data_IF_493898891043
#
_entry.id   IF_493898891043
#
_cell.length_a   1.000
_cell.length_b   1.000
_cell.length_c   1.000
_cell.angle_alpha   90.00
_cell.angle_beta   90.00
_cell.angle_gamma   90.00
#
_symmetry.space_group_name_H-M   'P 1'
#
loop_
_entity.id
_entity.type
_entity.pdbx_description
1 polymer ?
#
# COMPACT_ATOMS: atom_id res chain seq x y z
N UNK A 1 72.21 22.38 -27.25
CA UNK A 1 70.87 22.40 -28.05
C UNK A 1 70.17 22.01 -26.73
N UNK A 2 69.28 22.88 -25.78
CA UNK A 2 68.66 22.67 -24.52
C UNK A 2 67.06 22.53 -24.74
N UNK A 3 66.43 21.28 -25.04
CA UNK A 3 65.11 21.22 -25.46
C UNK A 3 64.40 21.30 -24.19
N UNK A 4 63.79 21.88 -23.30
CA UNK A 4 63.05 22.16 -22.63
C UNK A 4 61.24 21.97 -22.64
N UNK A 5 61.49 20.06 -21.96
CA UNK A 5 60.06 20.21 -21.93
C UNK A 5 59.26 20.54 -20.62
N UNK A 6 58.29 21.22 -20.96
CA UNK A 6 56.78 22.10 -20.38
C UNK A 6 56.17 20.50 -20.18
N UNK A 7 56.33 20.35 -18.74
CA UNK A 7 55.34 19.21 -18.52
C UNK A 7 53.95 20.20 -17.65
N UNK A 8 52.80 20.16 -18.51
CA UNK A 8 51.47 20.58 -18.18
C UNK A 8 51.19 19.52 -17.09
N UNK A 9 50.86 20.12 -15.78
CA UNK A 9 50.83 19.61 -14.97
C UNK A 9 48.83 19.65 -14.98
N UNK A 10 48.53 18.34 -15.69
CA UNK A 10 46.77 18.01 -15.49
C UNK A 10 46.17 18.00 -14.37
N UNK A 11 44.87 18.99 -13.32
CA UNK A 11 44.59 18.53 -12.01
C UNK A 11 43.73 17.54 -12.77
N UNK A 12 43.45 16.14 -12.01
CA UNK A 12 42.23 15.50 -12.76
C UNK A 12 41.01 16.00 -11.15
N UNK A 13 40.35 16.99 -11.48
CA UNK A 13 39.34 17.05 -10.71
C UNK A 13 38.53 15.99 -10.21
N UNK A 14 38.55 14.99 -9.70
CA UNK A 14 37.99 13.74 -8.93
C UNK A 14 36.66 14.62 -8.72
N UNK A 15 35.52 14.46 -9.52
CA UNK A 15 34.24 14.73 -9.25
C UNK A 15 33.78 13.17 -8.22
N UNK A 16 33.53 14.08 -7.09
CA UNK A 16 32.84 12.51 -6.11
C UNK A 16 31.85 12.93 -6.27
N UNK A 17 31.19 11.90 -7.35
CA UNK A 17 29.99 11.35 -7.29
C UNK A 17 29.33 11.24 -5.98
N UNK A 18 28.69 12.02 -5.20
CA UNK A 18 27.74 11.32 -3.72
C UNK A 18 26.57 10.92 -4.53
N UNK A 19 26.98 9.77 -4.39
CA UNK A 19 25.49 8.70 -4.63
C UNK A 19 24.54 9.24 -3.17
N UNK A 20 23.76 10.45 -3.66
CA UNK A 20 22.85 10.13 -2.42
C UNK A 20 22.26 9.38 -2.45
N UNK A 21 21.99 7.91 -1.75
CA UNK A 21 21.30 6.79 -1.44
C UNK A 21 19.69 8.00 -1.65
N UNK A 22 18.85 7.56 -1.82
CA UNK A 22 17.61 8.13 -2.20
C UNK A 22 16.91 7.40 -1.17
N UNK A 23 16.91 7.85 0.12
CA UNK A 23 16.22 7.21 1.16
C UNK A 23 14.70 7.62 0.87
N UNK A 24 13.87 6.66 0.03
CA UNK A 24 12.67 7.19 0.04
C UNK A 24 12.33 7.76 1.29
N UNK A 25 11.75 8.75 1.23
CA UNK A 25 11.27 8.84 2.46
C UNK A 25 9.73 8.46 2.64
N UNK A 26 9.52 7.92 3.50
CA UNK A 26 8.13 7.40 4.12
C UNK A 26 7.57 8.34 3.36
N UNK A 27 6.81 8.12 2.21
CA UNK A 27 5.52 9.31 2.02
C UNK A 27 4.45 9.19 3.28
N UNK A 28 4.17 10.24 3.37
CA UNK A 28 2.92 10.85 4.07
C UNK A 28 1.79 10.01 3.86
N UNK A 29 1.19 9.46 4.90
CA UNK A 29 -0.29 8.61 4.34
C UNK A 29 -0.93 10.25 3.36
N UNK A 30 -1.27 9.82 1.79
CA UNK A 30 -2.31 10.78 1.21
C UNK A 30 -3.44 11.08 1.87
N UNK A 31 -4.27 12.47 1.74
CA UNK A 31 -4.85 12.65 1.85
C UNK A 31 -5.97 11.46 1.95
N UNK A 32 -7.16 11.86 2.68
CA UNK A 32 -8.01 10.42 2.46
C UNK A 32 -8.91 11.29 0.94
N UNK A 33 -9.29 9.63 0.32
CA UNK A 33 -10.34 10.16 -1.05
C UNK A 33 -11.73 9.72 -0.93
N UNK A 34 -12.71 10.08 -1.13
CA UNK A 34 -13.71 9.57 -1.12
C UNK A 34 -13.93 8.12 -2.38
N UNK A 35 -13.09 8.30 -3.48
CA UNK A 35 -13.22 7.40 -4.35
C UNK A 35 -12.63 6.34 -4.08
N UNK A 36 -11.89 6.52 -3.32
CA UNK A 36 -11.37 4.72 -3.14
C UNK A 36 -12.49 4.09 -2.13
N UNK A 37 -13.03 4.69 -1.12
CA UNK A 37 -14.37 4.40 -0.91
C UNK A 37 -15.69 3.82 -1.51
N UNK A 38 -15.84 4.35 -3.03
CA UNK A 38 -15.98 3.58 -4.17
C UNK A 38 -15.86 2.40 -4.87
N UNK A 39 -14.21 2.19 -4.68
CA UNK A 39 -13.15 1.27 -5.18
C UNK A 39 -13.34 0.23 -4.22
N UNK A 40 -13.84 0.02 -2.85
CA UNK A 40 -14.23 -1.02 -2.24
C UNK A 40 -15.58 -1.46 -2.09
N UNK A 41 -16.37 -0.47 -2.69
CA UNK A 41 -18.24 -0.48 -3.26
C UNK A 41 -18.00 -1.60 -4.20
N UNK A 42 -17.12 -1.27 -5.15
CA UNK A 42 -17.24 -1.97 -6.21
C UNK A 42 -16.27 -3.82 -5.83
N UNK A 43 -15.89 -3.73 -4.68
CA UNK A 43 -15.42 -5.12 -4.15
C UNK A 43 -16.70 -5.93 -3.94
N UNK A 44 -17.26 -4.84 -2.86
CA UNK A 44 -18.75 -5.38 -2.21
C UNK A 44 -19.18 -6.24 -3.62
N UNK A 45 -19.36 -4.91 -4.41
CA UNK A 45 -20.27 -5.84 -6.02
C UNK A 45 -20.18 -7.19 -6.00
N UNK A 46 -18.52 -7.18 -6.17
CA UNK A 46 -17.83 -8.55 -7.28
C UNK A 46 -18.24 -9.60 -6.00
N UNK A 47 -18.32 -9.19 -4.81
CA UNK A 47 -18.34 -10.41 -3.51
C UNK A 47 -19.74 -11.03 -3.45
N UNK A 48 -20.63 -9.84 -3.83
CA UNK A 48 -22.40 -10.56 -3.83
C UNK A 48 -22.31 -10.78 -5.35
N UNK A 49 -21.77 -10.54 -6.35
CA UNK A 49 -21.85 -11.30 -7.35
C UNK A 49 -21.68 -12.59 -7.32
N UNK A 50 -20.81 -12.93 -6.69
CA UNK A 50 -20.34 -14.29 -5.98
C UNK A 50 -21.51 -14.92 -5.30
N UNK A 51 -22.13 -14.58 -4.81
CA UNK A 51 -23.10 -15.21 -3.55
C UNK A 51 -22.22 -14.99 -2.10
N UNK A 52 -21.10 -14.25 -2.11
CA UNK A 52 -20.34 -14.45 -0.81
C UNK A 52 -20.59 -12.98 -0.42
N UNK A 53 -20.29 -12.90 1.36
CA UNK A 53 -20.75 -11.48 1.85
C UNK A 53 -20.33 -10.47 1.13
N UNK A 54 -21.50 -9.37 2.01
CA UNK A 54 -21.58 -7.91 1.20
C UNK A 54 -20.16 -7.15 1.89
N UNK A 55 -19.24 -7.32 1.52
CA UNK A 55 -18.00 -6.78 1.93
C UNK A 55 -16.95 -7.44 0.97
N UNK A 56 -16.53 -5.59 1.02
CA UNK A 56 -15.42 -5.19 0.04
C UNK A 56 -14.37 -4.60 0.67
N UNK A 57 -13.31 -4.45 0.25
CA UNK A 57 -12.12 -3.49 0.76
C UNK A 57 -11.07 -3.16 -0.43
N UNK A 58 -10.05 -1.88 -0.08
CA UNK A 58 -9.11 -2.12 -1.24
C UNK A 58 -8.01 -1.51 -0.17
N UNK A 59 -6.99 -1.33 -0.67
CA UNK A 59 -5.57 -1.18 -0.43
C UNK A 59 -4.56 -0.35 -0.86
N UNK A 60 -4.17 1.13 -0.46
CA UNK A 60 -4.05 2.24 -1.47
C UNK A 60 -2.86 2.97 -1.39
N UNK A 61 -1.76 2.99 -1.99
CA UNK A 61 -0.69 3.56 -1.65
C UNK A 61 0.18 4.17 -2.84
N UNK A 62 0.43 5.24 -2.84
CA UNK A 62 1.05 6.28 -4.38
C UNK A 62 -0.30 6.58 -4.96
N UNK A 63 -1.13 6.90 -4.79
CA UNK A 63 -2.43 7.60 -5.49
C UNK A 63 -2.56 6.39 -6.15
N UNK A 64 -2.44 4.89 -5.97
CA UNK A 64 -3.11 3.81 -6.96
C UNK A 64 -3.74 2.79 -5.37
N UNK A 65 -4.73 2.18 -6.32
CA UNK A 65 -5.17 0.96 -5.97
C UNK A 65 -3.90 -0.18 -5.96
N UNK A 66 -3.36 -0.91 -4.98
CA UNK A 66 -2.56 -1.83 -4.91
C UNK A 66 -2.66 -3.40 -4.17
N UNK A 67 -3.92 -3.43 -3.37
CA UNK A 67 -5.08 -4.41 -3.21
C UNK A 67 -5.77 -4.76 -3.21
N UNK A 68 -7.33 -5.18 -3.53
CA UNK A 68 -8.41 -5.75 -3.80
C UNK A 68 -8.64 -6.96 -3.20
N UNK A 69 -10.19 -6.46 -2.46
CA UNK A 69 -10.31 -7.03 -1.71
C UNK A 69 -11.95 -7.92 -1.22
N UNK A 70 -12.43 -8.24 -2.61
CA UNK A 70 -14.00 -8.77 -2.34
C UNK A 70 -13.34 -9.98 -1.13
N UNK A 71 -14.86 -10.36 -0.03
CA UNK A 71 -14.65 -10.80 0.70
C UNK A 71 -15.41 -12.47 -0.11
N UNK A 72 -14.21 -13.53 0.21
CA UNK A 72 -14.13 -14.81 0.01
C UNK A 72 -14.16 -15.38 0.82
N UNK A 73 -15.25 -15.66 2.11
CA UNK A 73 -15.20 -16.60 2.92
C UNK A 73 -16.52 -17.25 2.71
N UNK A 74 -17.34 -17.41 1.63
CA UNK A 74 -17.64 -18.65 0.61
C UNK A 74 -16.99 -19.11 -0.26
N UNK A 75 -16.59 -18.36 -1.24
CA UNK A 75 -15.95 -18.58 -2.26
C UNK A 75 -14.62 -19.70 -2.35
N UNK A 76 -13.98 -19.27 -1.32
CA UNK A 76 -12.75 -20.15 -0.64
C UNK A 76 -12.87 -20.85 0.83
N UNK A 77 -13.94 -21.12 0.89
CA UNK A 77 -14.43 -21.82 1.98
C UNK A 77 -13.78 -21.48 3.09
N UNK A 78 -12.92 -20.71 3.49
CA UNK A 78 -11.73 -19.62 4.24
C UNK A 78 -12.74 -19.12 5.32
N UNK A 79 -12.99 -18.76 6.36
CA UNK A 79 -13.37 -18.23 8.03
C UNK A 79 -12.99 -16.89 7.71
N UNK A 80 -11.68 -16.89 7.27
CA UNK A 80 -11.01 -15.64 7.55
C UNK A 80 -10.44 -14.75 6.40
N UNK A 81 -11.03 -15.04 4.95
CA UNK A 81 -10.96 -14.43 3.71
C UNK A 81 -11.75 -13.31 4.12
N UNK A 82 -11.93 -12.47 5.18
CA UNK A 82 -12.28 -11.25 4.94
C UNK A 82 -11.85 -9.79 4.00
N UNK A 83 -13.02 -9.47 3.56
CA UNK A 83 -12.10 -8.45 2.38
C UNK A 83 -11.34 -7.78 2.88
N UNK A 84 -11.08 -7.07 4.13
CA UNK A 84 -9.38 -6.25 4.83
C UNK A 84 -8.41 -7.31 4.25
N UNK A 85 -8.66 -8.49 4.76
CA UNK A 85 -7.09 -9.41 4.34
C UNK A 85 -7.26 -10.23 3.28
N UNK A 86 -8.23 -10.25 2.36
CA UNK A 86 -7.58 -10.65 1.02
C UNK A 86 -7.48 -9.00 0.11
N UNK A 87 -7.23 -8.27 0.63
CA UNK A 87 -7.09 -6.78 0.10
C UNK A 87 -5.47 -6.57 0.46
N UNK A 88 -5.05 -7.15 1.84
CA UNK A 88 -4.04 -7.04 2.18
C UNK A 88 -2.82 -7.97 1.37
N UNK A 89 -3.58 -9.30 1.32
CA UNK A 89 -2.91 -10.41 0.97
C UNK A 89 -2.66 -10.38 -0.77
N UNK A 90 -3.46 -9.61 -1.25
CA UNK A 90 -3.56 -9.30 -2.64
C UNK A 90 -2.25 -8.38 -3.00
N UNK A 91 -2.44 -7.24 -2.62
CA UNK A 91 -1.26 -6.00 -2.29
C UNK A 91 -0.08 -6.68 -1.91
N UNK A 92 0.32 -7.44 -0.84
CA UNK A 92 1.61 -8.17 -0.93
C UNK A 92 2.21 -9.14 -1.69
N UNK A 93 1.02 -9.82 -2.40
CA UNK A 93 1.50 -10.38 -4.00
C UNK A 93 1.99 -9.36 -4.70
N UNK A 94 0.80 -8.57 -4.96
CA UNK A 94 1.07 -7.66 -6.48
C UNK A 94 2.90 -6.77 -6.05
N UNK A 95 3.28 -6.26 -4.91
CA UNK A 95 3.88 -5.65 -4.50
C UNK A 95 5.68 -6.35 -4.56
N UNK A 96 5.13 -7.71 -4.27
CA UNK A 96 6.22 -8.74 -3.79
C UNK A 96 6.41 -8.49 -2.60
N UNK A 97 6.20 -7.84 -1.89
CA UNK A 97 6.45 -7.31 0.10
C UNK A 97 5.37 -7.86 1.00
N UNK A 98 5.85 -8.06 1.84
CA UNK A 98 4.94 -8.29 3.23
C UNK A 98 4.76 -7.03 4.06
N UNK A 99 5.30 -6.03 3.75
CA UNK A 99 5.38 -4.62 4.48
C UNK A 99 4.47 -3.71 3.71
N UNK A 100 3.61 -3.28 3.91
CA UNK A 100 2.64 -2.14 3.05
C UNK A 100 2.84 -0.76 3.68
N UNK A 101 3.85 -0.15 4.59
CA UNK A 101 3.77 0.97 4.58
C UNK A 101 3.76 1.98 4.31
N UNK A 102 2.88 3.12 4.22
CA UNK A 102 2.39 4.33 3.63
C UNK A 102 0.87 4.27 3.21
N UNK A 103 0.35 2.89 3.12
CA UNK A 103 -0.57 2.58 2.91
C UNK A 103 -1.63 2.70 3.74
N UNK A 104 -2.91 3.08 2.87
CA UNK A 104 -4.73 3.06 3.64
C UNK A 104 -5.59 2.14 3.11
N UNK A 105 -6.14 1.28 3.92
CA UNK A 105 -6.87 0.54 3.72
C UNK A 105 -7.88 1.34 4.08
N UNK A 106 -9.35 1.15 3.05
CA UNK A 106 -10.57 1.58 2.53
C UNK A 106 -11.22 0.45 2.80
N UNK A 107 -12.27 0.29 3.48
CA UNK A 107 -13.37 -0.87 4.33
C UNK A 107 -14.65 -0.28 3.83
N UNK A 108 -15.62 -1.08 3.45
CA UNK A 108 -17.13 -0.71 2.98
C UNK A 108 -17.71 -0.66 4.65
N UNK A 109 -17.18 -1.61 5.76
CA UNK A 109 -17.62 -1.24 6.91
C UNK A 109 -16.25 -1.83 7.88
N UNK A 110 -16.83 -1.50 9.28
CA UNK A 110 -15.69 -1.50 10.00
C UNK A 110 -15.02 -2.80 10.16
N UNK A 111 -13.37 -2.73 10.11
CA UNK A 111 -12.74 -4.32 10.53
C UNK A 111 -12.75 -4.50 11.65
N UNK A 112 -13.14 -6.23 11.29
CA UNK A 112 -13.13 -6.67 13.03
C UNK A 112 -11.50 -6.93 13.21
N UNK A 113 -11.56 -7.26 14.74
CA UNK A 113 -10.33 -6.87 16.09
C UNK A 113 -9.14 -7.98 15.08
N UNK A 114 -9.31 -9.07 14.38
CA UNK A 114 -8.41 -10.02 13.49
C UNK A 114 -7.92 -9.19 12.00
N UNK A 115 -9.12 -8.48 11.43
CA UNK A 115 -8.38 -7.71 10.39
C UNK A 115 -7.69 -6.57 10.90
N UNK A 116 -7.99 -5.88 12.14
CA UNK A 116 -7.12 -4.48 12.32
C UNK A 116 -5.67 -4.86 12.69
N UNK A 117 -5.90 -6.42 13.48
CA UNK A 117 -3.97 -6.86 14.01
C UNK A 117 -3.53 -7.46 12.53
N UNK A 118 -4.37 -7.50 12.02
CA UNK A 118 -3.59 -8.53 10.31
C UNK A 118 -3.06 -7.03 9.39
N UNK A 119 -3.57 -5.96 9.36
CA UNK A 119 -3.01 -4.62 8.74
C UNK A 119 -2.19 -4.06 9.14
N UNK A 120 -2.26 -4.19 10.53
CA UNK A 120 -1.04 -3.45 11.90
C UNK A 120 -0.39 -4.39 11.77
N UNK A 121 0.21 -5.89 11.17
CA UNK A 121 0.99 -6.89 11.17
C UNK A 121 2.07 -6.85 9.76
N UNK A 122 0.87 -5.96 9.04
CA UNK A 122 1.52 -5.15 7.54
C UNK A 122 2.39 -4.22 7.97
N UNK A 123 1.95 -3.30 8.35
CA UNK A 123 2.25 -2.06 8.83
C UNK A 123 1.49 -1.09 7.59
N UNK A 124 0.77 -1.58 7.45
CA UNK A 124 -1.02 -0.51 6.99
C UNK A 124 -0.79 0.56 7.78
N UNK A 125 -0.73 1.59 6.74
CA UNK A 125 -0.69 3.51 7.70
C UNK A 125 -1.65 3.73 8.34
N UNK A 126 -2.53 3.33 7.90
CA UNK A 126 -4.35 3.71 8.30
C UNK A 126 -5.33 2.84 7.97
N UNK A 127 -6.18 2.72 8.24
CA UNK A 127 -7.50 2.18 8.19
C UNK A 127 -8.78 2.97 8.48
N UNK A 128 -9.59 3.13 6.92
CA UNK A 128 -10.81 4.03 7.14
C UNK A 128 -12.07 2.95 6.66
N UNK A 129 -13.18 3.45 7.08
CA UNK A 129 -14.18 2.43 6.96
C UNK A 129 -15.56 3.71 6.50
N UNK A 130 -16.76 2.71 5.61
CA UNK A 130 -17.66 3.72 5.56
C UNK A 130 -18.09 4.79 4.53
N UNK A 131 -18.76 4.94 4.47
CA UNK A 131 -19.01 6.18 3.23
C UNK A 131 -18.60 7.66 3.58
N UNK A 132 -17.98 7.81 5.41
CA UNK A 132 -17.50 8.37 5.94
C UNK A 132 -16.36 8.75 6.31
N UNK A 133 -15.96 7.71 6.08
CA UNK A 133 -14.16 7.20 5.86
C UNK A 133 -13.80 7.45 7.38
N UNK A 134 -14.57 6.92 8.52
CA UNK A 134 -14.31 6.88 9.62
C UNK A 134 -12.96 5.85 10.15
N UNK A 135 -12.00 6.66 10.92
CA UNK A 135 -11.20 5.62 11.34
C UNK A 135 -11.15 4.26 11.85
N UNK A 136 -10.84 3.17 11.93
CA UNK A 136 -10.53 1.88 12.48
C UNK A 136 -9.27 1.90 13.30
N UNK A 137 -9.86 1.83 14.49
CA UNK A 137 -9.04 1.10 15.91
C UNK A 137 -8.59 2.08 16.30
N UNK A 138 -9.42 3.46 16.24
CA UNK A 138 -9.60 4.57 17.16
C UNK A 138 -10.90 4.50 18.06
N UNK A 139 -11.11 4.19 19.50
CA UNK A 139 -11.81 4.23 20.34
C UNK A 139 -11.69 5.93 21.06
#
# INVERSE_FOLDING_TARGET
MSCRRTFISQAVAGAAAMCWGKHAALAAPEALDPKWYQAAVEMRRLAESWGDQSYGAVLVAGGAVVGEGPSRVVKDMNPDAHAERVAILDAQRRLGRERLGGSVLYSTSRPCSLCQAAALRAGVSRMVFGPSLSDAGKE
#
